data_IF_855378889283
#
_entry.id   IF_855378889283
#
_cell.length_a   1.000
_cell.length_b   1.000
_cell.length_c   1.000
_cell.angle_alpha   90.00
_cell.angle_beta   90.00
_cell.angle_gamma   90.00
#
_symmetry.space_group_name_H-M   'P 1'
#
loop_
_entity.id
_entity.type
_entity.pdbx_description
1 polymer ?
#
# COMPACT_ATOMS: atom_id res chain seq x y z
N UNK A 1 5.16 1.21 39.46
CA UNK A 1 6.56 1.69 37.95
C UNK A 1 6.32 2.36 37.00
N UNK A 2 6.14 3.80 36.84
CA UNK A 2 6.36 4.73 35.83
C UNK A 2 6.86 4.48 34.99
N UNK A 3 7.12 4.26 33.88
CA UNK A 3 8.09 4.25 32.40
C UNK A 3 8.71 6.13 32.30
N UNK A 4 9.70 6.02 32.46
CA UNK A 4 10.50 7.56 32.58
C UNK A 4 11.06 7.44 30.57
N UNK A 5 9.89 7.08 30.12
CA UNK A 5 9.69 7.69 28.67
C UNK A 5 8.62 7.92 28.28
N UNK A 6 7.97 8.66 29.22
CA UNK A 6 6.44 9.34 29.11
C UNK A 6 6.62 10.42 28.24
N UNK A 7 6.87 10.51 26.75
CA UNK A 7 6.57 11.55 26.08
C UNK A 7 5.07 11.67 25.50
N UNK A 8 4.36 12.72 26.20
CA UNK A 8 3.29 12.85 25.14
C UNK A 8 3.55 13.19 23.96
N UNK A 9 4.27 14.50 23.42
CA UNK A 9 4.10 14.38 22.14
C UNK A 9 4.52 13.17 21.50
N UNK A 10 5.62 12.22 22.13
CA UNK A 10 5.57 10.52 21.41
C UNK A 10 4.37 9.71 20.99
N UNK A 11 3.84 10.09 21.95
CA UNK A 11 2.32 9.25 21.88
C UNK A 11 1.22 10.11 20.67
N UNK A 12 1.21 11.22 20.79
CA UNK A 12 0.66 12.36 20.05
C UNK A 12 0.78 12.08 18.41
N UNK A 13 2.03 11.58 18.44
CA UNK A 13 2.30 11.56 17.13
C UNK A 13 1.76 9.72 15.96
N UNK A 14 2.20 9.29 17.44
CA UNK A 14 2.34 7.99 17.36
C UNK A 14 0.45 7.63 16.92
N UNK A 15 -0.69 8.28 17.84
CA UNK A 15 -2.04 8.72 17.53
C UNK A 15 -2.43 9.19 16.21
N UNK A 16 -1.71 10.24 15.61
CA UNK A 16 -1.79 10.86 14.74
C UNK A 16 -1.37 9.69 13.96
N UNK A 17 -0.77 9.23 13.61
CA UNK A 17 -0.29 7.99 12.51
C UNK A 17 -1.06 7.15 12.13
N UNK A 18 -2.00 6.43 13.14
CA UNK A 18 -2.59 5.53 13.84
C UNK A 18 -3.91 6.30 12.79
N UNK A 19 -3.91 7.38 13.34
CA UNK A 19 -5.52 7.53 12.25
C UNK A 19 -5.30 7.89 10.70
N UNK A 20 -4.12 8.25 10.48
CA UNK A 20 -3.54 8.86 9.20
C UNK A 20 -3.80 7.19 8.58
N UNK A 21 -2.89 6.31 8.85
CA UNK A 21 -2.57 4.94 8.06
C UNK A 21 -3.92 4.31 8.02
N UNK A 22 -5.11 4.16 8.87
CA UNK A 22 -6.13 3.70 9.00
C UNK A 22 -7.16 3.93 7.82
N UNK A 23 -7.26 5.63 7.76
CA UNK A 23 -7.56 6.57 7.11
C UNK A 23 -7.21 6.41 5.62
N UNK A 24 -6.22 6.04 5.30
CA UNK A 24 -5.52 5.91 4.19
C UNK A 24 -5.98 4.52 3.25
N UNK A 25 -6.29 3.48 4.51
CA UNK A 25 -6.35 2.04 3.85
C UNK A 25 -8.04 1.72 3.34
N UNK A 26 -8.89 2.74 3.52
CA UNK A 26 -10.34 2.89 3.82
C UNK A 26 -10.10 3.28 2.08
N UNK A 27 -9.70 4.76 2.33
CA UNK A 27 -9.84 5.67 1.35
C UNK A 27 -9.55 4.86 0.34
N UNK A 28 -7.99 4.45 0.02
CA UNK A 28 -7.90 3.76 -0.98
C UNK A 28 -8.74 2.29 -1.49
N UNK A 29 -8.89 1.82 -0.61
CA UNK A 29 -10.17 0.70 -0.92
C UNK A 29 -11.19 1.39 -1.76
N UNK A 30 -12.01 2.45 -1.24
CA UNK A 30 -12.85 3.03 -1.71
C UNK A 30 -12.35 3.81 -3.32
N UNK A 31 -11.50 4.20 -3.45
CA UNK A 31 -10.49 5.08 -4.78
C UNK A 31 -10.85 3.52 -5.43
N UNK A 32 -10.26 2.59 -5.36
CA UNK A 32 -9.79 1.51 -6.04
C UNK A 32 -11.03 0.57 -6.48
N UNK A 33 -12.24 0.90 -5.68
CA UNK A 33 -12.59 -0.11 -5.84
C UNK A 33 -14.07 0.88 -7.07
N UNK A 34 -14.23 2.19 -6.58
CA UNK A 34 -15.05 3.16 -7.28
C UNK A 34 -14.76 4.15 -8.49
N UNK A 35 -13.44 4.18 -8.52
CA UNK A 35 -12.69 4.44 -9.34
C UNK A 35 -12.79 3.31 -11.16
N UNK A 36 -13.54 3.69 -11.78
CA UNK A 36 -12.94 2.23 -13.00
C UNK A 36 -11.62 2.47 -13.59
N UNK A 37 -10.53 3.02 -13.11
CA UNK A 37 -9.29 3.04 -13.37
C UNK A 37 -8.38 1.59 -13.85
N UNK A 38 -7.89 1.37 -14.65
CA UNK A 38 -6.93 0.59 -14.70
C UNK A 38 -5.63 0.05 -13.17
N UNK A 39 -5.02 -0.54 -12.53
CA UNK A 39 -3.56 -0.42 -12.04
C UNK A 39 -2.83 0.38 -12.25
N UNK A 40 -2.23 0.52 -13.81
CA UNK A 40 -1.46 1.02 -14.34
C UNK A 40 -1.90 3.25 -13.88
N UNK A 41 -2.93 3.35 -14.01
CA UNK A 41 -3.65 4.66 -13.61
C UNK A 41 -3.77 5.14 -12.02
N UNK A 42 -3.76 3.77 -11.35
CA UNK A 42 -3.41 4.11 -9.81
C UNK A 42 -1.96 4.80 -9.33
N UNK A 43 -1.31 3.64 -9.92
CA UNK A 43 -0.02 3.41 -9.85
C UNK A 43 0.82 5.02 -10.52
N UNK A 44 0.48 5.80 -11.31
CA UNK A 44 0.67 6.77 -11.82
C UNK A 44 0.54 7.39 -11.01
N UNK A 45 -0.72 7.81 -10.82
CA UNK A 45 -1.35 8.86 -9.87
C UNK A 45 -0.94 9.23 -8.82
N UNK A 46 -0.75 8.08 -7.58
CA UNK A 46 -0.06 7.86 -6.97
C UNK A 46 1.39 8.31 -6.93
N UNK A 47 1.90 7.89 -7.74
CA UNK A 47 3.31 8.71 -7.65
C UNK A 47 3.61 9.70 -8.56
N UNK A 48 2.94 10.63 -9.34
CA UNK A 48 2.56 11.71 -9.35
C UNK A 48 2.65 12.55 -8.40
N UNK A 49 1.30 12.13 -7.35
CA UNK A 49 1.41 13.44 -6.24
C UNK A 49 2.31 12.96 -5.75
N UNK A 50 2.68 11.88 -5.16
CA UNK A 50 4.48 11.88 -4.27
C UNK A 50 5.69 12.67 -4.86
N UNK A 51 5.74 13.27 -6.16
CA UNK A 51 6.48 13.28 -6.93
C UNK A 51 5.81 15.24 -6.97
N UNK A 52 4.82 15.17 -6.99
CA UNK A 52 4.37 16.92 -7.09
C UNK A 52 4.53 17.32 -5.17
N UNK A 53 4.13 16.88 -4.15
CA UNK A 53 4.39 16.73 -2.86
C UNK A 53 6.14 16.56 -2.64
N UNK A 54 6.70 16.29 -2.89
CA UNK A 54 8.04 15.83 -2.58
C UNK A 54 8.91 17.16 -2.50
N UNK A 55 9.08 17.83 -3.69
CA UNK A 55 9.64 19.60 -3.62
C UNK A 55 9.11 20.16 -2.00
N UNK A 56 7.82 20.30 -2.02
CA UNK A 56 6.69 20.88 -1.11
C UNK A 56 7.92 20.24 0.25
N UNK A 57 7.66 19.71 0.36
CA UNK A 57 8.73 18.42 2.42
C UNK A 57 9.76 18.93 2.06
N UNK A 58 10.65 19.19 1.53
CA UNK A 58 11.96 19.34 1.15
C UNK A 58 12.58 21.11 1.37
N UNK A 59 11.51 21.87 0.65
CA UNK A 59 11.34 23.18 1.21
C UNK A 59 11.00 23.14 2.43
N UNK A 60 10.24 23.14 2.94
CA UNK A 60 9.88 22.62 4.33
C UNK A 60 10.51 22.44 5.19
N UNK A 61 11.33 21.18 5.36
CA UNK A 61 12.19 20.56 6.30
C UNK A 61 13.51 20.89 5.87
N UNK A 62 13.86 22.11 5.20
CA UNK A 62 15.36 23.11 5.26
C UNK A 62 16.28 22.00 4.73
N UNK A 63 16.01 21.38 4.06
CA UNK A 63 17.59 19.93 4.15
C UNK A 63 18.56 20.65 2.75
N UNK A 64 17.65 21.17 2.05
CA UNK A 64 18.46 22.06 0.97
C UNK A 64 20.55 22.60 1.41
N UNK A 65 20.31 23.15 2.39
CA UNK A 65 21.70 23.48 3.07
C UNK A 65 22.33 22.02 3.47
N UNK A 66 21.64 20.88 4.09
CA UNK A 66 22.76 19.73 4.06
C UNK A 66 23.39 19.13 2.77
N UNK A 67 22.23 19.07 1.97
CA UNK A 67 22.33 18.54 0.63
C UNK A 67 23.70 19.41 0.23
N UNK A 68 23.79 20.78 -0.51
CA UNK A 68 24.80 21.32 -0.45
C UNK A 68 26.24 21.04 0.03
N UNK A 69 26.10 21.35 1.04
CA UNK A 69 27.55 21.65 2.31
C UNK A 69 28.00 20.07 1.97
N UNK A 70 27.08 18.61 1.92
CA UNK A 70 27.58 17.42 1.69
C UNK A 70 27.69 17.40 0.03
N UNK A 71 27.69 18.20 -0.48
CA UNK A 71 28.31 18.07 -1.54
C UNK A 71 29.63 19.16 -2.01
N UNK A 72 29.86 19.94 -1.30
CA UNK A 72 31.18 20.44 -1.61
C UNK A 72 32.14 19.82 -0.69
N UNK A 73 32.02 19.16 0.12
CA UNK A 73 32.84 18.75 1.36
C UNK A 73 33.19 17.13 0.01
N UNK A 74 32.28 16.62 -0.93
CA UNK A 74 33.06 15.24 -1.49
C UNK A 74 33.72 15.70 -2.39
N UNK A 75 33.73 16.98 -3.21
CA UNK A 75 34.95 17.20 -4.02
C UNK A 75 35.17 15.81 -5.46
N UNK A 76 33.84 15.03 -5.73
CA UNK A 76 33.80 14.75 -6.84
C UNK A 76 32.43 14.26 -7.35
N UNK A 77 32.56 14.37 -8.90
CA UNK A 77 31.39 14.77 -9.52
C UNK A 77 30.19 14.13 -9.23
N UNK A 78 29.43 15.23 -9.98
CA UNK A 78 27.86 15.19 -9.51
C UNK A 78 26.85 13.80 -9.81
N UNK A 79 27.43 12.60 -10.80
CA UNK A 79 27.27 11.61 -11.06
C UNK A 79 27.87 9.97 -10.66
N UNK A 80 27.75 9.69 -9.21
CA UNK A 80 28.60 8.44 -8.71
C UNK A 80 27.94 7.31 -9.38
N UNK A 81 28.41 6.18 -10.24
CA UNK A 81 27.70 5.31 -11.17
C UNK A 81 26.77 4.47 -10.03
N UNK A 82 27.84 3.93 -8.91
CA UNK A 82 27.09 3.06 -7.60
C UNK A 82 25.97 3.71 -6.94
N UNK A 83 26.39 4.81 -6.88
CA UNK A 83 24.85 5.69 -6.56
C UNK A 83 23.42 5.74 -6.87
N UNK A 84 23.95 6.21 -8.67
CA UNK A 84 23.27 6.12 -9.85
C UNK A 84 22.53 4.67 -9.76
N UNK A 85 23.04 3.78 -10.04
CA UNK A 85 22.43 2.51 -9.93
C UNK A 85 21.92 2.11 -8.95
N UNK A 86 22.13 1.92 -7.57
CA UNK A 86 21.31 1.87 -5.95
C UNK A 86 20.24 2.74 -6.67
N UNK A 87 19.77 4.08 -7.06
CA UNK A 87 18.91 4.75 -6.94
C UNK A 87 18.03 4.01 -7.64
N UNK A 88 18.44 4.07 -9.07
CA UNK A 88 17.51 3.68 -10.18
C UNK A 88 16.79 2.21 -9.64
N UNK A 89 17.75 1.32 -9.33
CA UNK A 89 17.38 0.04 -8.51
C UNK A 89 16.29 0.28 -7.61
N UNK A 90 16.16 1.56 -7.04
CA UNK A 90 15.54 1.70 -5.52
C UNK A 90 14.04 2.25 -6.49
N UNK A 91 13.97 2.96 -7.55
CA UNK A 91 13.34 3.39 -8.29
C UNK A 91 12.16 2.29 -8.74
N UNK A 92 12.74 1.06 -9.46
CA UNK A 92 11.98 0.01 -9.94
C UNK A 92 11.86 -0.81 -9.25
N UNK A 93 12.20 -1.21 -7.97
CA UNK A 93 11.34 -1.70 -6.33
C UNK A 93 10.60 -1.08 -6.28
N UNK A 94 10.43 0.15 -6.07
CA UNK A 94 9.37 1.23 -5.17
C UNK A 94 8.37 1.24 -6.73
N UNK A 95 8.47 1.46 -7.83
CA UNK A 95 7.85 1.08 -9.01
C UNK A 95 6.57 -0.40 -8.47
N UNK A 96 7.66 -1.24 -8.77
CA UNK A 96 7.28 -2.33 -8.76
C UNK A 96 6.27 -3.36 -7.35
N UNK A 97 6.65 -2.69 -6.40
CA UNK A 97 5.74 -2.33 -5.41
C UNK A 97 4.60 -1.41 -5.27
N UNK A 98 4.22 -0.73 -5.68
CA UNK A 98 3.49 0.52 -5.93
C UNK A 98 2.86 -0.58 -7.14
N UNK A 99 2.78 -1.01 -7.98
CA UNK A 99 1.57 -1.89 -8.72
C UNK A 99 1.21 -3.10 -8.06
N UNK A 100 2.46 -3.66 -7.39
CA UNK A 100 1.52 -5.11 -6.79
C UNK A 100 0.76 -4.81 -5.70
N UNK A 101 1.01 -3.44 -5.45
CA UNK A 101 0.39 -2.93 -3.66
C UNK A 101 -1.29 -2.37 -4.54
N UNK A 102 -1.66 -1.90 -5.39
CA UNK A 102 -2.67 -1.57 -6.12
C UNK A 102 -3.16 -2.71 -6.67
N UNK A 103 -2.51 -3.41 -7.45
CA UNK A 103 -2.77 -5.13 -7.85
C UNK A 103 -3.57 -5.41 -6.72
N UNK A 104 -3.11 -5.92 -5.80
CA UNK A 104 -3.44 -6.54 -4.69
C UNK A 104 -4.56 -5.75 -3.79
N UNK A 105 -5.08 -4.49 -3.68
CA UNK A 105 -5.75 -3.99 -3.23
C UNK A 105 -7.25 -4.13 -4.14
N UNK A 106 -6.86 -4.36 -5.71
CA UNK A 106 -8.32 -4.50 -6.44
C UNK A 106 -8.85 -5.93 -5.96
N UNK A 107 -7.83 -6.83 -5.88
CA UNK A 107 -7.82 -8.85 -5.89
C UNK A 107 -8.22 -8.57 -4.61
N UNK A 108 -8.23 -8.14 -3.20
CA UNK A 108 -8.42 -8.43 -1.74
C UNK A 108 -9.61 -7.82 -1.22
N UNK A 109 -9.98 -7.47 -0.22
CA UNK A 109 -10.46 -6.87 0.75
C UNK A 109 -9.25 -5.74 1.56
N UNK A 110 -9.86 -4.91 2.31
CA UNK A 110 -8.65 -3.79 2.67
C UNK A 110 -8.23 -4.68 4.06
N UNK A 111 -8.96 -5.26 4.94
CA UNK A 111 -8.65 -6.10 6.07
C UNK A 111 -7.27 -7.07 5.90
N UNK A 112 -7.76 -7.80 4.34
CA UNK A 112 -6.55 -9.01 4.45
C UNK A 112 -5.33 -8.66 3.47
N UNK A 113 -5.25 -7.38 3.01
CA UNK A 113 -4.20 -6.34 2.50
C UNK A 113 -3.22 -5.63 3.89
N UNK A 114 -4.45 -5.18 5.11
CA UNK A 114 -3.06 -4.80 6.12
C UNK A 114 -2.56 -6.29 7.04
N UNK A 115 -2.94 -7.54 7.02
CA UNK A 115 -2.64 -8.71 7.68
C UNK A 115 -1.66 -9.08 6.91
N UNK A 116 -1.99 -9.37 5.27
CA UNK A 116 -0.98 -9.68 4.33
C UNK A 116 0.41 -8.62 5.06
N UNK A 117 0.44 -7.28 4.98
CA UNK A 117 1.11 -7.00 5.16
C UNK A 117 1.84 -7.01 6.42
N UNK A 118 1.11 -7.28 7.36
CA UNK A 118 1.77 -7.04 8.80
C UNK A 118 3.02 -8.83 8.57
N UNK A 119 2.42 -10.00 8.07
CA UNK A 119 2.88 -11.22 7.57
C UNK A 119 4.56 -10.70 6.81
N UNK A 120 4.33 -9.74 5.44
CA UNK A 120 5.42 -9.37 5.31
C UNK A 120 6.43 -8.92 5.58
N UNK A 121 6.12 -8.11 6.79
CA UNK A 121 6.96 -7.31 7.48
C UNK A 121 7.76 -8.44 8.82
N UNK A 122 7.22 -9.39 9.36
CA UNK A 122 7.44 -10.18 9.73
C UNK A 122 8.53 -11.44 8.95
N UNK A 123 7.66 -11.62 7.86
CA UNK A 123 8.71 -12.81 7.13
C UNK A 123 9.74 -11.94 6.91
N UNK A 124 10.31 -10.54 6.49
CA UNK A 124 11.24 -9.80 6.42
C UNK A 124 12.17 -10.05 7.45
N UNK A 125 11.42 -10.01 8.67
CA UNK A 125 12.36 -10.33 9.71
C UNK A 125 12.78 -11.75 9.93
N UNK A 126 11.96 -12.46 9.79
CA UNK A 126 12.64 -13.67 9.59
C UNK A 126 13.86 -14.43 8.77
N UNK A 127 13.46 -13.68 7.45
CA UNK A 127 14.78 -13.80 6.61
C UNK A 127 16.07 -13.17 6.87
N UNK A 128 15.92 -11.84 7.30
CA UNK A 128 17.14 -11.22 7.92
C UNK A 128 17.81 -11.91 9.34
N UNK A 129 17.46 -12.71 10.33
CA UNK A 129 17.44 -13.24 10.91
C UNK A 129 18.22 -14.80 10.63
N UNK A 130 17.28 -15.63 9.73
CA UNK A 130 18.02 -16.43 8.77
C UNK A 130 19.29 -16.82 7.95
N UNK A 131 19.61 -14.99 7.88
CA UNK A 131 20.86 -14.12 6.79
C UNK A 131 21.78 -14.13 7.92
N UNK A 132 21.78 -13.28 9.10
CA UNK A 132 22.54 -13.39 10.09
C UNK A 132 22.37 -14.26 11.18
N UNK A 133 23.65 -14.70 10.88
CA UNK A 133 23.65 -16.10 11.90
C UNK A 133 24.19 -15.91 13.38
N UNK A 134 23.31 -15.02 13.77
CA UNK A 134 23.61 -14.23 15.42
C UNK A 134 22.45 -14.79 16.60
N UNK A 135 21.82 -15.81 16.81
CA UNK A 135 21.34 -16.29 17.50
C UNK A 135 19.28 -16.13 17.72
N UNK A 136 18.72 -16.30 16.52
CA UNK A 136 17.74 -15.73 16.80
C UNK A 136 17.05 -16.35 18.28
N UNK A 137 16.59 -15.47 19.30
CA UNK A 137 15.79 -15.99 21.04
C UNK A 137 14.55 -16.72 20.26
N UNK A 138 14.80 -18.06 20.47
CA UNK A 138 14.17 -18.85 20.35
C UNK A 138 12.48 -18.55 19.90
N UNK A 139 12.21 -17.56 20.71
CA UNK A 139 10.93 -17.06 21.18
C UNK A 139 10.74 -16.53 20.07
N UNK A 140 11.40 -15.63 19.42
CA UNK A 140 11.47 -14.93 18.30
C UNK A 140 11.14 -15.83 16.82
N UNK A 141 11.37 -16.89 16.81
CA UNK A 141 11.25 -17.76 15.95
C UNK A 141 9.93 -18.65 15.89
N UNK A 142 9.59 -18.75 17.08
CA UNK A 142 8.19 -19.09 17.39
C UNK A 142 7.14 -18.32 17.13
N UNK A 143 7.35 -16.58 17.80
CA UNK A 143 6.35 -15.94 17.16
C UNK A 143 5.95 -15.83 15.70
N UNK A 144 7.04 -15.76 14.72
CA UNK A 144 7.51 -15.94 13.43
C UNK A 144 6.40 -16.82 12.73
N UNK A 145 6.53 -18.25 13.24
CA UNK A 145 5.99 -19.35 12.53
C UNK A 145 4.15 -18.75 13.19
N UNK A 146 4.00 -18.52 14.52
CA UNK A 146 2.76 -18.16 14.57
C UNK A 146 2.23 -16.99 13.65
N UNK A 147 2.79 -15.95 13.45
CA UNK A 147 2.15 -15.43 12.83
C UNK A 147 2.66 -15.56 11.38
N UNK A 148 2.58 -16.41 10.49
CA UNK A 148 3.30 -16.94 9.25
C UNK A 148 1.96 -17.74 9.18
N UNK A 149 1.69 -18.65 10.18
CA UNK A 149 0.26 -19.44 10.35
C UNK A 149 -0.57 -18.64 10.70
N UNK A 150 -0.84 -17.93 11.15
CA UNK A 150 -2.24 -16.81 11.03
C UNK A 150 -2.15 -16.12 9.98
N UNK A 151 -1.58 -15.70 9.10
CA UNK A 151 -1.79 -15.73 8.05
C UNK A 151 -2.44 -16.11 6.89
N UNK A 152 -1.88 -17.86 7.48
CA UNK A 152 -1.93 -18.76 6.25
C UNK A 152 -3.81 -19.22 6.74
N UNK A 153 -4.23 -19.16 8.16
CA UNK A 153 -5.41 -19.20 8.73
C UNK A 153 -6.43 -18.48 8.36
N UNK A 154 -5.87 -17.06 7.87
CA UNK A 154 -6.52 -15.79 7.55
C UNK A 154 -6.96 -16.12 6.46
N UNK A 155 -6.23 -16.29 5.14
CA UNK A 155 -6.25 -16.70 3.55
C UNK A 155 -7.40 -18.21 4.11
N UNK A 156 -7.08 -18.78 5.20
CA UNK A 156 -8.50 -20.20 4.77
C UNK A 156 -9.70 -19.65 5.67
N UNK A 157 -9.83 -18.87 6.50
CA UNK A 157 -11.35 -18.29 6.76
C UNK A 157 -11.53 -17.58 6.14
N UNK A 158 -11.34 -16.55 5.00
CA UNK A 158 -11.71 -15.62 4.43
C UNK A 158 -12.51 -16.59 2.71
N UNK A 159 -11.55 -17.55 2.62
CA UNK A 159 -11.76 -18.75 1.58
C UNK A 159 -13.15 -19.75 1.70
N UNK A 160 -12.96 -20.27 3.05
CA UNK A 160 -13.97 -21.36 3.70
C UNK A 160 -15.39 -21.02 4.14
N UNK A 161 -15.57 -19.30 4.39
CA UNK A 161 -17.13 -18.62 4.38
C UNK A 161 -17.26 -18.51 2.92
N UNK A 162 -16.86 -19.06 1.67
CA UNK A 162 -17.30 -19.55 0.18
C UNK A 162 -16.90 -20.82 -0.36
N UNK A 163 -17.84 -21.87 -0.12
CA UNK A 163 -17.39 -23.07 -0.49
C UNK A 163 -17.30 -23.23 -2.00
N UNK A 164 -16.25 -23.79 -1.85
CA UNK A 164 -15.84 -24.34 -3.59
C UNK A 164 -15.01 -23.44 -4.55
N UNK A 165 -13.52 -23.29 -4.35
CA UNK A 165 -12.91 -23.79 -5.99
C UNK A 165 -11.29 -23.56 -5.19
N UNK A 166 -10.50 -24.80 -4.83
CA UNK A 166 -9.01 -24.68 -5.27
C UNK A 166 -8.77 -24.62 -6.30
N UNK A 167 -8.15 -23.90 -7.17
CA UNK A 167 -7.27 -23.78 -7.96
C UNK A 167 -5.68 -23.11 -7.93
N UNK A 168 -4.40 -23.89 -7.99
CA UNK A 168 -3.19 -22.61 -8.42
C UNK A 168 -3.28 -22.53 -9.89
N UNK A 169 -3.80 -21.66 -10.33
CA UNK A 169 -3.42 -21.06 -11.86
C UNK A 169 -4.41 -20.13 -12.11
N UNK A 170 -3.80 -19.56 -13.58
CA UNK A 170 -3.70 -17.85 -13.77
C UNK A 170 -6.03 -17.49 -14.11
N UNK A 171 -5.96 -16.67 -13.64
CA UNK A 171 -7.10 -15.63 -14.48
C UNK A 171 -8.39 -16.16 -14.91
N UNK A 172 -9.74 -16.45 -14.42
CA UNK A 172 -10.69 -16.57 -15.13
C UNK A 172 -11.82 -15.90 -14.44
N UNK A 173 -12.69 -14.85 -14.82
CA UNK A 173 -13.82 -14.51 -14.57
C UNK A 173 -14.73 -15.44 -13.96
N UNK A 174 -15.63 -14.80 -13.00
CA UNK A 174 -16.96 -14.96 -13.05
C UNK A 174 -17.93 -13.85 -12.46
N UNK A 175 -19.45 -13.80 -12.50
CA UNK A 175 -19.85 -12.82 -13.21
C UNK A 175 -20.91 -12.42 -11.80
N UNK A 176 -21.10 -11.32 -11.27
CA UNK A 176 -22.64 -10.66 -10.40
C UNK A 176 -22.71 -9.44 -10.43
N UNK A 177 -21.80 -8.67 -11.21
CA UNK A 177 -21.78 -7.12 -11.42
C UNK A 177 -22.65 -6.24 -12.70
N UNK A 178 -23.22 -7.60 -13.81
CA UNK A 178 -23.52 -7.42 -14.75
C UNK A 178 -25.13 -6.94 -14.70
N UNK A 179 -25.67 -7.30 -13.78
CA UNK A 179 -27.40 -7.26 -13.77
C UNK A 179 -27.70 -5.94 -12.96
N UNK A 180 -27.14 -5.93 -12.04
CA UNK A 180 -26.88 -4.59 -11.25
C UNK A 180 -26.58 -2.95 -11.62
N UNK A 181 -25.54 -3.25 -12.97
CA UNK A 181 -25.48 -1.96 -13.34
C UNK A 181 -26.41 -1.80 -14.52
N UNK A 182 -27.00 -2.70 -15.31
CA UNK A 182 -28.41 -2.56 -16.21
C UNK A 182 -29.71 -1.58 -15.13
N UNK A 183 -29.40 -2.01 -14.13
CA UNK A 183 -31.31 -1.68 -13.20
C UNK A 183 -30.34 -0.35 -12.98
N UNK A 184 -29.05 0.10 -12.61
CA UNK A 184 -28.78 1.25 -12.26
C UNK A 184 -28.75 2.47 -13.47
N UNK A 185 -28.60 2.18 -14.76
CA UNK A 185 -28.80 2.94 -16.03
C UNK A 185 -29.52 2.86 -16.20
N UNK A 186 -30.78 1.91 -16.41
CA UNK A 186 -32.24 2.55 -16.74
C UNK A 186 -32.83 3.42 -15.67
N UNK A 187 -32.49 3.07 -14.85
CA UNK A 187 -33.18 4.50 -13.66
C UNK A 187 -32.35 5.59 -14.17
N UNK A 188 -31.40 5.95 -14.34
CA UNK A 188 -30.30 7.09 -14.88
C UNK A 188 -31.13 7.66 -16.19
N UNK A 189 -31.30 6.70 -16.95
CA UNK A 189 -31.63 7.45 -18.33
C UNK A 189 -33.06 7.24 -18.60
N UNK A 190 -34.31 7.04 -17.62
CA UNK A 190 -35.48 7.69 -17.28
C UNK A 190 -35.73 8.75 -16.89
N UNK A 191 -35.10 8.94 -15.45
CA UNK A 191 -34.67 10.64 -14.94
C UNK A 191 -34.24 11.51 -15.93
N UNK A 192 -33.49 11.39 -17.33
CA UNK A 192 -33.18 12.16 -17.77
C UNK A 192 -33.92 12.82 -18.42
N UNK A 193 -34.39 11.76 -19.50
CA UNK A 193 -35.90 11.59 -20.54
C UNK A 193 -36.78 12.61 -20.00
N UNK A 194 -37.41 13.05 -18.66
CA UNK A 194 -38.36 13.56 -18.13
C UNK A 194 -37.97 14.98 -17.42
N UNK A 195 -36.80 15.44 -17.88
CA UNK A 195 -36.57 16.49 -17.10
C UNK A 195 -35.79 17.34 -18.31
N UNK A 196 -36.47 17.53 -19.89
CA UNK A 196 -36.99 17.93 -20.75
C UNK A 196 -37.99 19.05 -21.20
N UNK A 197 -38.01 20.46 -20.55
CA UNK A 197 -38.65 21.35 -21.09
C UNK A 197 -38.82 21.77 -22.60
N UNK A 198 -40.14 21.67 -23.06
CA UNK A 198 -40.14 22.34 -24.12
C UNK A 198 -39.68 23.65 -24.55
N UNK A 199 -38.63 23.44 -25.41
CA UNK A 199 -38.42 24.84 -26.50
C UNK A 199 -39.82 25.86 -26.55
N UNK A 200 -39.56 27.18 -26.43
CA UNK A 200 -40.52 28.31 -27.22
C UNK A 200 -39.59 29.30 -27.65
#
# INVERSE_FOLDING_TARGET
MTDSAFSLTAYSWALAYLVTITTEMVYIKHIVTNLGLNTWGFVLYNNLLSLMLAPIFWFVTGEYKSVFMAMESRGEGWFQMDAFVAVALSCVFGLLISFFGFAARKAVSATAFTVTGVVNKFLTVAINVMIWDKHASSIGSVCLLFTIVGGILYQQSVTTGGNTAAQPGPASEQPKDEIDMKEFDEEKQSLVSSAKPSET
#
